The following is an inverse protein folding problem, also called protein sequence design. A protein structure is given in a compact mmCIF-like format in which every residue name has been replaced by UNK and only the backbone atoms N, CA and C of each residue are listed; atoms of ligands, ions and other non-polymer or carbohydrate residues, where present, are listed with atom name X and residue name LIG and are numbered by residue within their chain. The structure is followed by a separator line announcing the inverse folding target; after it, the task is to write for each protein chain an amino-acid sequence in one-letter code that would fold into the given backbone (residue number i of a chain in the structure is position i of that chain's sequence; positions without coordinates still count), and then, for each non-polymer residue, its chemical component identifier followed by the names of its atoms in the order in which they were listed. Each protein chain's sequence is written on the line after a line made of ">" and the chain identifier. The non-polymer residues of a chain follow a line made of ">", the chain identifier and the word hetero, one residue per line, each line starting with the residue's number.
data_IF_492708573775
#
_entry.id   IF_492708573775
#
_cell.length_a   1.000
_cell.length_b   1.000
_cell.length_c   1.000
_cell.angle_alpha   90.00
_cell.angle_beta   90.00
_cell.angle_gamma   90.00
#
_symmetry.space_group_name_H-M   'P 1'
#
loop_
_entity.id
_entity.type
_entity.pdbx_description
1 polymer ?
#
# COMPACT_ATOMS: atom_id res chain seq x y z
N UNK A 1 -14.20 18.11 4.01
CA UNK A 1 -12.38 18.43 4.43
C UNK A 1 -12.77 19.34 2.23
N UNK A 2 -11.68 20.60 2.40
CA UNK A 2 -11.03 20.95 1.55
C UNK A 2 -9.96 20.52 0.97
N UNK A 3 -9.39 19.88 0.16
CA UNK A 3 -8.27 19.11 -0.05
C UNK A 3 -7.84 19.27 -1.24
N UNK A 4 -6.27 20.06 -1.55
CA UNK A 4 -5.59 20.18 -2.85
C UNK A 4 -4.69 18.93 -2.97
N UNK A 5 -4.67 18.45 -4.55
CA UNK A 5 -4.27 17.34 -4.93
C UNK A 5 -2.91 18.21 -5.62
N UNK A 6 -2.01 17.85 -6.18
CA UNK A 6 -0.82 18.78 -6.49
C UNK A 6 -0.12 17.61 -7.54
N UNK A 7 -0.90 17.29 -8.84
CA UNK A 7 -0.12 16.42 -9.44
C UNK A 7 -1.22 15.45 -10.40
N UNK A 8 -1.28 15.85 -11.63
CA UNK A 8 -2.81 15.08 -12.42
C UNK A 8 -2.52 13.85 -12.64
N UNK A 9 -1.38 12.52 -12.10
CA UNK A 9 -0.92 11.87 -12.98
C UNK A 9 -1.77 10.70 -12.37
N UNK A 10 -1.12 9.09 -12.26
CA UNK A 10 -1.91 7.90 -12.53
C UNK A 10 -2.92 8.37 -11.11
N UNK A 11 -1.53 8.54 -9.86
CA UNK A 11 -1.66 8.32 -8.37
C UNK A 11 -2.60 9.59 -7.96
N UNK A 12 -2.60 11.42 -8.38
CA UNK A 12 -3.41 11.91 -7.42
C UNK A 12 -4.56 11.73 -8.88
N UNK A 13 -4.60 11.45 -10.02
CA UNK A 13 -6.02 10.87 -9.85
C UNK A 13 -6.89 10.16 -9.28
N UNK A 14 -6.29 8.74 -9.00
CA UNK A 14 -7.30 7.81 -8.18
C UNK A 14 -7.54 8.66 -6.40
N UNK A 15 -6.46 9.19 -6.51
CA UNK A 15 -7.10 9.38 -4.71
C UNK A 15 -8.10 11.04 -4.84
N UNK A 16 -7.89 11.80 -6.12
CA UNK A 16 -9.01 12.86 -6.39
C UNK A 16 -10.35 12.19 -6.56
N UNK A 17 -10.39 10.97 -7.51
CA UNK A 17 -11.80 10.17 -7.52
C UNK A 17 -11.85 9.32 -6.30
N UNK A 18 -11.23 8.95 -5.55
CA UNK A 18 -11.66 8.24 -3.94
C UNK A 18 -11.77 8.90 -3.34
N UNK A 19 -11.58 10.29 -2.76
CA UNK A 19 -11.86 11.25 -1.57
C UNK A 19 -13.00 12.12 -2.32
N UNK A 20 -12.93 12.24 -3.58
CA UNK A 20 -14.24 12.83 -4.24
C UNK A 20 -15.71 12.39 -3.95
N UNK A 21 -15.80 10.71 -4.38
CA UNK A 21 -16.58 9.73 -4.20
C UNK A 21 -16.86 9.85 -2.22
N UNK A 22 -16.04 10.09 -1.49
CA UNK A 22 -15.91 10.27 -0.11
C UNK A 22 -17.25 11.20 0.23
N UNK A 23 -17.38 12.34 -0.47
CA UNK A 23 -17.86 13.66 -0.37
C UNK A 23 -17.02 14.36 -0.04
N UNK A 24 -15.60 14.84 0.03
CA UNK A 24 -14.58 15.59 -0.03
C UNK A 24 -14.87 16.51 -1.16
N UNK A 25 -14.56 17.93 -0.91
CA UNK A 25 -14.19 19.18 -1.69
C UNK A 25 -12.81 18.91 -2.27
N UNK A 26 -12.57 18.65 -3.45
CA UNK A 26 -10.77 18.57 -4.33
C UNK A 26 -10.66 19.54 -4.85
N UNK A 27 -9.51 19.72 -5.32
CA UNK A 27 -8.72 20.88 -5.76
C UNK A 27 -7.65 20.12 -6.59
N UNK A 28 -7.37 20.24 -7.97
CA UNK A 28 -6.62 19.20 -8.48
C UNK A 28 -5.50 20.33 -9.49
N UNK A 29 -4.15 20.47 -9.05
CA UNK A 29 -3.25 21.23 -9.83
C UNK A 29 -2.26 20.61 -10.70
N UNK A 30 -1.98 20.65 -11.95
CA UNK A 30 -0.98 20.21 -12.86
C UNK A 30 -0.43 21.09 -13.74
N UNK A 31 0.55 20.84 -14.03
CA UNK A 31 1.20 21.92 -15.46
C UNK A 31 0.40 20.99 -16.42
N UNK A 32 0.21 19.75 -16.85
CA UNK A 32 0.02 19.35 -17.88
C UNK A 32 -1.70 20.07 -17.81
N UNK A 33 -2.01 20.56 -18.84
CA UNK A 33 -3.49 20.45 -19.59
C UNK A 33 -4.14 19.57 -19.89
N UNK A 34 -3.22 18.69 -20.58
CA UNK A 34 -3.97 17.43 -21.02
C UNK A 34 -4.18 16.44 -19.67
N UNK A 35 -3.34 16.15 -18.53
CA UNK A 35 -4.07 15.54 -17.64
C UNK A 35 -4.74 16.16 -16.98
N UNK A 36 -4.98 17.67 -16.99
CA UNK A 36 -6.12 18.39 -16.12
C UNK A 36 -7.65 18.53 -17.32
N UNK A 37 -7.41 18.04 -18.18
CA UNK A 37 -8.38 17.74 -19.01
C UNK A 37 -8.96 16.55 -18.68
N UNK A 38 -8.26 15.56 -18.82
CA UNK A 38 -8.62 13.90 -18.01
C UNK A 38 -9.70 14.58 -17.08
N UNK A 39 -9.10 14.93 -15.32
CA UNK A 39 -9.80 15.35 -14.99
C UNK A 39 -11.02 16.06 -14.89
N UNK A 40 -11.27 17.08 -15.45
CA UNK A 40 -12.18 17.63 -15.68
C UNK A 40 -13.41 16.53 -16.52
N UNK A 41 -13.07 15.44 -17.19
CA UNK A 41 -13.61 15.04 -18.06
C UNK A 41 -14.53 14.00 -17.13
N UNK A 42 -13.80 13.71 -16.24
CA UNK A 42 -14.26 12.14 -15.76
C UNK A 42 -14.81 12.26 -14.25
N UNK A 43 -14.18 13.42 -13.83
CA UNK A 43 -14.29 13.66 -12.09
C UNK A 43 -15.59 14.95 -11.91
N UNK A 44 -16.00 15.15 -10.60
CA UNK A 44 -16.49 16.21 -10.46
C UNK A 44 -15.91 16.90 -9.48
N UNK A 45 -14.74 17.37 -9.78
CA UNK A 45 -13.76 17.71 -8.52
C UNK A 45 -13.52 19.47 -9.36
N UNK A 46 -13.04 20.62 -8.86
CA UNK A 46 -12.02 21.41 -9.28
C UNK A 46 -10.73 21.67 -10.18
N UNK A 47 -10.24 21.41 -10.87
CA UNK A 47 -8.58 21.69 -11.76
C UNK A 47 -8.27 22.68 -12.26
N UNK A 48 -7.07 23.36 -11.94
CA UNK A 48 -6.82 24.19 -12.33
C UNK A 48 -4.93 23.55 -13.04
N UNK A 49 -4.94 24.19 -14.11
CA UNK A 49 -3.56 24.09 -14.67
C UNK A 49 -2.50 25.12 -14.24
N UNK A 50 -1.45 24.96 -13.39
CA UNK A 50 -0.73 25.80 -13.03
C UNK A 50 0.57 24.78 -12.42
N UNK A 51 1.70 25.51 -11.87
CA UNK A 51 2.51 24.86 -11.44
C UNK A 51 2.01 24.99 -9.38
N UNK A 52 2.00 23.71 -9.15
CA UNK A 52 1.95 23.97 -7.74
C UNK A 52 2.74 24.82 -6.74
N UNK A 53 3.69 24.75 -7.06
CA UNK A 53 5.13 25.61 -6.22
C UNK A 53 4.80 27.32 -6.36
N UNK A 54 3.60 27.67 -7.62
CA UNK A 54 3.51 29.10 -7.68
C UNK A 54 2.48 29.23 -6.41
N UNK A 55 3.22 30.51 -5.67
CA UNK A 55 2.25 30.74 -4.66
C UNK A 55 0.52 31.12 -4.78
N UNK A 56 0.48 31.67 -5.91
CA UNK A 56 -0.35 32.70 -7.11
C UNK A 56 -1.41 31.37 -6.96
N UNK A 57 -0.53 30.23 -7.67
CA UNK A 57 -1.48 29.47 -8.10
C UNK A 57 -2.36 28.30 -7.07
N UNK A 58 -1.93 27.94 -6.11
CA UNK A 58 -2.22 27.86 -4.51
C UNK A 58 -3.35 28.35 -4.16
N UNK A 59 -3.35 29.95 -4.02
CA UNK A 59 -4.40 30.67 -3.55
C UNK A 59 -5.52 31.32 -4.51
N UNK A 60 -5.03 31.00 -5.58
CA UNK A 60 -6.25 30.36 -6.73
C UNK A 60 -6.67 29.24 -6.84
N UNK A 61 -6.53 27.94 -5.59
CA UNK A 61 -7.17 26.92 -5.58
C UNK A 61 -7.64 27.13 -3.90
N UNK A 62 -7.65 28.14 -3.19
CA UNK A 62 -8.58 28.54 -1.91
C UNK A 62 -7.55 27.50 -0.85
N UNK A 63 -6.01 28.05 -1.03
CA UNK A 63 -5.01 26.97 -0.23
C UNK A 63 -4.99 28.04 1.41
N UNK A 64 -5.73 29.23 1.33
CA UNK A 64 -6.17 29.23 2.74
C UNK A 64 -7.54 28.96 3.43
N UNK A 65 -7.91 28.29 2.85
CA UNK A 65 -9.44 27.38 3.78
C UNK A 65 -8.91 26.00 3.50
N UNK A 66 -8.13 25.38 3.05
CA UNK A 66 -7.84 23.94 2.83
C UNK A 66 -7.06 23.28 3.94
N UNK A 67 -8.00 22.14 4.37
CA UNK A 67 -7.54 21.14 5.57
C UNK A 67 -6.25 20.59 5.51
N UNK A 68 -6.35 20.08 4.00
CA UNK A 68 -5.00 18.73 3.57
C UNK A 68 -4.53 19.52 2.48
N UNK A 69 -3.34 18.98 2.12
CA UNK A 69 -2.71 19.13 0.71
C UNK A 69 -2.27 17.77 0.62
N UNK A 70 -2.03 17.19 -0.68
CA UNK A 70 -1.29 16.20 -1.37
C UNK A 70 -0.50 16.26 -2.23
N UNK A 71 0.71 16.48 -2.48
CA UNK A 71 1.96 16.48 -3.28
C UNK A 71 2.23 15.07 -4.05
N UNK A 72 1.54 15.37 -4.90
CA UNK A 72 2.22 13.46 -5.33
C UNK A 72 2.42 13.94 -7.03
N UNK A 73 3.16 14.89 -7.31
CA UNK A 73 4.01 14.84 -8.34
C UNK A 73 5.34 14.14 -8.35
N UNK A 74 6.03 14.03 -9.61
CA UNK A 74 6.75 13.20 -10.39
C UNK A 74 8.89 13.38 -9.75
N UNK A 75 8.17 14.68 -9.15
CA UNK A 75 9.72 15.22 -8.44
C UNK A 75 9.20 15.15 -6.93
N UNK A 76 10.26 14.18 -6.30
CA UNK A 76 10.46 14.63 -4.64
C UNK A 76 10.78 16.01 -4.22
N UNK A 77 11.62 16.84 -4.87
CA UNK A 77 11.65 17.68 -4.11
C UNK A 77 10.73 18.86 -4.74
N UNK A 78 9.78 18.75 -5.83
CA UNK A 78 8.89 19.94 -5.70
C UNK A 78 7.86 19.30 -5.16
N UNK A 79 7.62 18.18 -4.75
CA UNK A 79 6.42 18.06 -3.21
C UNK A 79 6.88 18.08 -2.15
N UNK A 80 7.76 18.35 -1.91
CA UNK A 80 8.65 18.95 -0.42
C UNK A 80 9.06 20.28 -0.87
N UNK A 81 9.24 21.18 -1.86
CA UNK A 81 8.98 22.59 -1.93
C UNK A 81 7.12 22.87 -1.84
N UNK A 82 6.25 22.30 -2.02
CA UNK A 82 4.64 22.57 -2.21
C UNK A 82 4.43 22.84 -0.54
N UNK A 83 5.03 21.67 -0.40
CA UNK A 83 4.77 21.12 1.24
C UNK A 83 5.19 22.42 2.16
N UNK A 84 5.98 22.57 1.71
CA UNK A 84 6.97 24.28 2.39
C UNK A 84 5.90 25.45 2.15
N UNK A 85 5.63 25.54 1.28
CA UNK A 85 5.11 26.93 0.70
C UNK A 85 3.86 26.68 1.49
N UNK A 86 3.14 25.27 1.55
CA UNK A 86 1.70 25.09 2.26
C UNK A 86 1.61 25.49 3.13
N UNK A 87 2.88 25.50 4.37
CA UNK A 87 2.94 25.61 5.29
C UNK A 87 3.27 26.63 5.55
N UNK A 88 4.28 27.92 5.25
CA UNK A 88 5.09 28.84 5.38
C UNK A 88 3.89 29.86 4.94
N UNK A 89 3.12 30.46 3.83
CA UNK A 89 2.25 31.07 3.77
C UNK A 89 1.13 30.72 3.74
N UNK A 90 0.49 29.13 3.59
CA UNK A 90 -1.32 29.28 3.79
C UNK A 90 -1.57 28.36 5.53
N UNK A 91 -0.47 28.10 6.08
CA UNK A 91 -0.46 27.29 7.32
C UNK A 91 -1.84 26.16 6.96
N UNK A 92 -1.58 25.60 5.88
CA UNK A 92 -2.89 24.44 5.87
C UNK A 92 -2.08 23.32 6.65
N UNK A 93 -2.92 22.74 7.39
CA UNK A 93 -2.73 21.64 8.71
C UNK A 93 -2.16 20.91 8.49
N UNK A 94 -2.47 20.18 7.36
CA UNK A 94 -1.94 18.72 7.10
C UNK A 94 -1.45 18.65 5.58
N UNK A 95 -0.20 18.11 5.57
CA UNK A 95 0.82 18.26 4.39
C UNK A 95 1.14 16.58 4.14
N UNK A 96 1.38 16.05 2.79
CA UNK A 96 1.39 14.92 2.54
C UNK A 96 2.15 14.78 1.39
N UNK A 97 3.11 14.55 1.37
CA UNK A 97 4.32 14.12 0.61
C UNK A 97 4.54 12.90 -0.27
N UNK A 98 4.53 12.36 -1.60
CA UNK A 98 5.20 11.47 -2.25
C UNK A 98 6.72 11.74 -2.00
N UNK A 99 7.56 10.83 -2.02
CA UNK A 99 8.64 10.59 -1.60
C UNK A 99 9.22 9.09 -2.05
N UNK A 100 10.08 9.13 -3.08
CA UNK A 100 10.60 7.83 -3.51
C UNK A 100 11.95 7.75 -3.63
N UNK A 101 12.75 8.55 -3.53
CA UNK A 101 14.37 8.61 -3.16
C UNK A 101 14.92 8.03 -1.90
N UNK A 102 14.90 6.75 -1.96
CA UNK A 102 15.84 6.21 -0.82
C UNK A 102 16.36 6.38 0.32
N UNK A 103 17.40 7.28 -0.51
CA UNK A 103 18.45 8.42 0.25
C UNK A 103 17.35 9.74 1.50
N UNK A 104 16.23 10.13 0.51
CA UNK A 104 15.10 10.96 1.50
C UNK A 104 14.46 10.33 2.28
N UNK A 105 14.47 8.62 2.02
CA UNK A 105 13.60 8.22 3.14
C UNK A 105 14.71 7.26 3.92
N UNK A 106 15.74 7.73 4.01
CA UNK A 106 16.72 6.82 4.79
C UNK A 106 16.28 7.95 6.61
N UNK A 107 16.22 6.69 6.97
CA UNK A 107 15.86 6.69 8.92
C UNK A 107 17.18 7.73 9.26
N UNK A 108 18.72 8.08 9.45
CA UNK A 108 19.43 9.15 9.54
C UNK A 108 19.02 10.23 8.91
N UNK A 109 17.97 10.54 8.04
CA UNK A 109 18.20 12.07 7.51
C UNK A 109 16.51 12.59 7.97
N UNK A 110 15.84 12.16 8.27
CA UNK A 110 14.44 12.10 9.21
C UNK A 110 14.22 13.09 9.34
N UNK A 111 14.79 13.57 10.31
CA UNK A 111 14.72 15.09 10.80
C UNK A 111 14.46 15.97 10.19
N UNK A 112 15.08 15.76 8.90
CA UNK A 112 14.92 16.83 7.68
C UNK A 112 13.01 17.28 7.37
N UNK A 113 12.40 15.84 7.82
CA UNK A 113 10.74 16.17 7.91
C UNK A 113 10.31 16.72 8.95
N UNK A 114 11.16 17.23 9.89
CA UNK A 114 10.50 18.04 11.21
C UNK A 114 9.69 19.19 10.91
N UNK A 115 9.13 19.94 11.92
CA UNK A 115 8.06 20.99 11.42
C UNK A 115 8.81 22.62 11.20
N UNK A 116 10.18 22.16 11.95
CA UNK A 116 10.97 23.20 11.80
C UNK A 116 12.17 23.37 10.38
N UNK A 117 12.08 22.60 10.19
CA UNK A 117 12.50 22.59 8.81
C UNK A 117 11.49 22.15 7.44
N UNK A 118 11.12 20.83 7.22
CA UNK A 118 10.88 20.77 6.00
C UNK A 118 9.13 19.93 6.57
N UNK A 119 7.98 20.72 6.58
CA UNK A 119 6.84 20.28 7.74
C UNK A 119 6.00 19.52 6.94
N UNK A 120 6.44 18.13 6.75
CA UNK A 120 5.92 17.05 6.14
C UNK A 120 5.02 16.24 7.07
N UNK A 121 3.55 15.88 7.14
CA UNK A 121 3.34 15.25 8.03
C UNK A 121 2.78 13.95 7.71
N UNK A 122 2.98 13.73 6.97
CA UNK A 122 2.75 12.13 6.30
C UNK A 122 4.05 12.02 4.59
N UNK A 123 4.14 11.10 4.79
CA UNK A 123 5.27 10.84 3.93
C UNK A 123 4.47 9.52 2.97
N UNK A 124 4.56 9.51 1.78
CA UNK A 124 3.84 8.16 1.01
C UNK A 124 4.70 7.91 0.40
N UNK A 125 4.98 6.66 0.01
CA UNK A 125 6.12 5.69 -0.73
C UNK A 125 5.15 4.66 -1.51
N UNK A 126 4.58 4.59 -2.31
CA UNK A 126 3.66 3.94 -3.54
C UNK A 126 4.53 2.42 -3.53
N UNK A 127 5.59 2.36 -3.84
CA UNK A 127 6.70 1.51 -3.67
C UNK A 127 7.18 0.90 -2.65
N UNK A 128 7.24 1.70 -1.29
CA UNK A 128 7.25 1.08 -0.47
C UNK A 128 6.08 0.23 0.08
N UNK A 129 5.19 0.44 0.16
CA UNK A 129 3.89 -0.30 0.52
C UNK A 129 3.66 -1.10 -0.45
N UNK A 130 3.71 -0.90 -1.82
CA UNK A 130 3.51 -2.51 -2.80
C UNK A 130 4.73 -3.45 -1.94
N UNK A 131 5.81 -3.04 -2.54
CA UNK A 131 6.75 -3.77 -1.41
C UNK A 131 6.45 -4.92 -0.57
N UNK A 132 5.61 -3.97 0.26
CA UNK A 132 5.20 -4.83 1.53
C UNK A 132 3.96 -5.37 1.37
N UNK A 133 3.14 -4.98 0.59
CA UNK A 133 1.25 -5.84 0.19
C UNK A 133 2.50 -7.10 -0.51
N UNK A 134 3.17 -7.14 -1.34
CA UNK A 134 4.02 -8.44 -2.10
C UNK A 134 4.87 -9.45 -0.86
N UNK A 135 5.52 -8.81 0.06
CA UNK A 135 5.96 -9.53 0.74
C UNK A 135 4.85 -9.98 2.04
N UNK A 136 3.54 -9.44 2.50
CA UNK A 136 2.99 -9.96 3.20
C UNK A 136 1.76 -11.43 2.83
N UNK A 137 1.83 -11.13 1.22
CA UNK A 137 1.10 -12.59 0.31
C UNK A 137 2.26 -13.36 0.44
N UNK A 138 3.34 -13.53 0.32
CA UNK A 138 4.60 -14.18 0.27
C UNK A 138 4.59 -15.07 1.74
N UNK A 139 4.41 -14.45 2.58
CA UNK A 139 3.77 -14.88 4.16
C UNK A 139 2.58 -15.73 4.64
N UNK A 140 1.64 -15.52 3.72
CA UNK A 140 0.49 -15.97 3.89
C UNK A 140 -0.08 -16.33 2.27
N UNK A 141 1.03 -17.29 1.76
CA UNK A 141 0.33 -18.34 0.73
C UNK A 141 -0.79 -18.74 0.54
N UNK A 142 -1.91 -18.49 -0.13
CA UNK A 142 -2.92 -19.01 0.01
C UNK A 142 -4.38 -17.91 0.95
N UNK A 143 -3.73 -16.74 0.90
CA UNK A 143 -4.67 -15.97 1.41
C UNK A 143 -4.85 -14.87 0.23
N UNK A 144 -5.84 -14.38 0.14
CA UNK A 144 -6.18 -13.08 -0.53
C UNK A 144 -5.15 -11.65 -0.21
N UNK A 145 -5.30 -11.46 1.05
CA UNK A 145 -4.86 -10.47 2.10
C UNK A 145 -4.28 -10.98 3.46
N UNK A 146 -3.61 -10.12 3.88
CA UNK A 146 -3.10 -10.64 5.27
C UNK A 146 -2.97 -9.28 6.03
N UNK A 147 -3.61 -8.26 6.53
CA UNK A 147 -3.17 -7.40 7.46
C UNK A 147 -2.81 -7.52 8.95
N UNK A 148 -1.14 -7.22 9.71
CA UNK A 148 -1.15 -7.51 11.28
C UNK A 148 -1.66 -6.19 11.79
N UNK A 149 -1.70 -6.78 12.77
CA UNK A 149 -1.85 -5.78 13.86
C UNK A 149 -1.10 -6.25 15.16
N UNK A 150 -1.35 -5.31 16.37
CA UNK A 150 -0.92 -5.49 17.51
C UNK A 150 0.90 -6.09 17.89
N UNK A 151 1.34 -5.11 16.56
CA UNK A 151 2.96 -5.25 16.82
C UNK A 151 3.20 -7.26 15.68
N UNK A 152 2.16 -6.81 14.80
CA UNK A 152 1.99 -8.61 14.22
C UNK A 152 2.01 -9.84 15.25
N UNK A 153 1.30 -9.66 16.22
CA UNK A 153 1.16 -10.55 17.21
C UNK A 153 -0.55 -11.32 16.67
N UNK A 154 -1.59 -10.43 15.96
CA UNK A 154 -2.88 -10.59 15.44
C UNK A 154 -2.46 -10.21 13.93
N UNK A 155 -3.13 -11.64 13.33
CA UNK A 155 -3.63 -11.09 11.58
C UNK A 155 -4.84 -10.92 11.40
N UNK A 156 -5.29 -10.29 10.44
CA UNK A 156 -6.76 -10.33 9.31
C UNK A 156 -6.74 -10.99 8.08
N UNK A 157 -6.76 -12.13 7.95
CA UNK A 157 -6.97 -12.87 6.80
C UNK A 157 -7.99 -12.84 6.11
N UNK A 158 -7.69 -12.25 4.60
CA UNK A 158 -9.07 -12.71 3.96
C UNK A 158 -8.38 -13.85 3.12
N UNK A 159 -9.55 -14.61 2.82
CA UNK A 159 -9.55 -16.15 2.41
C UNK A 159 -10.99 -16.31 1.20
N UNK A 160 -10.32 -16.78 0.30
CA UNK A 160 -11.46 -17.21 -0.57
C UNK A 160 -11.12 -18.72 -0.21
N UNK A 161 -12.91 -18.79 -0.10
CA UNK A 161 -13.32 -20.35 -0.02
C UNK A 161 -13.42 -20.87 -1.58
N UNK A 162 -12.62 -22.39 -1.64
CA UNK A 162 -12.68 -22.94 -2.60
C UNK A 162 -13.42 -23.96 -2.66
N UNK A 163 -13.53 -24.59 -3.50
CA UNK A 163 -14.79 -25.75 -3.72
C UNK A 163 -14.30 -27.25 -2.62
N UNK A 164 -12.95 -27.37 -3.07
CA UNK A 164 -12.21 -28.19 -2.05
C UNK A 164 -12.00 -28.14 -0.69
N UNK A 165 -12.44 -27.16 -0.34
CA UNK A 165 -12.21 -26.57 1.39
C UNK A 165 -13.05 -27.51 1.98
N UNK A 166 -12.73 -28.18 2.69
CA UNK A 166 -13.01 -29.25 4.28
C UNK A 166 -13.93 -28.70 5.22
N UNK A 167 -14.18 -27.21 5.16
CA UNK A 167 -15.22 -26.40 6.03
C UNK A 167 -16.22 -25.59 5.32
N UNK A 168 -16.50 -26.06 4.34
CA UNK A 168 -17.64 -25.36 3.46
C UNK A 168 -19.16 -26.41 4.22
N UNK A 169 -20.08 -25.52 4.41
CA UNK A 169 -21.27 -25.91 5.47
C UNK A 169 -20.80 -26.37 6.46
N UNK A 170 -20.13 -26.56 6.99
CA UNK A 170 -19.94 -26.66 8.32
C UNK A 170 -20.01 -25.74 8.96
N UNK A 171 -21.22 -25.37 10.32
CA UNK A 171 -21.57 -24.20 11.06
C UNK A 171 -20.34 -23.80 11.87
N UNK A 172 -20.03 -22.69 12.13
CA UNK A 172 -18.83 -22.18 12.68
C UNK A 172 -18.32 -22.75 14.32
N UNK A 173 -19.92 -23.26 15.19
CA UNK A 173 -20.02 -23.72 16.24
C UNK A 173 -19.44 -25.33 16.51
N UNK A 174 -19.60 -25.89 15.31
CA UNK A 174 -19.30 -26.90 14.63
C UNK A 174 -17.58 -27.25 14.35
N UNK A 175 -17.48 -25.97 13.58
CA UNK A 175 -15.92 -25.91 13.15
C UNK A 175 -15.14 -25.75 14.59
N UNK A 176 -15.26 -25.12 15.49
CA UNK A 176 -14.52 -24.32 16.69
C UNK A 176 -14.33 -25.92 17.68
N UNK A 177 -15.41 -26.49 17.44
CA UNK A 177 -15.22 -28.00 18.11
C UNK A 177 -13.75 -29.09 17.28
N UNK A 178 -13.87 -28.53 16.16
CA UNK A 178 -12.97 -29.53 15.15
C UNK A 178 -11.80 -29.33 15.24
N UNK A 179 -11.63 -28.04 15.52
CA UNK A 179 -9.93 -27.78 15.96
C UNK A 179 -10.19 -26.55 17.10
N UNK A 180 -9.91 -27.82 18.20
CA UNK A 180 -10.32 -26.65 19.09
C UNK A 180 -9.33 -25.96 19.94
N UNK A 181 -7.82 -25.95 19.23
CA UNK A 181 -6.78 -25.57 19.54
C UNK A 181 -6.11 -24.18 18.45
N UNK A 182 -7.61 -23.88 17.57
CA UNK A 182 -7.44 -22.88 16.91
C UNK A 182 -7.73 -21.49 17.45
N UNK A 183 -6.72 -20.88 17.44
CA UNK A 183 -7.25 -19.22 17.47
C UNK A 183 -7.81 -18.40 16.77
N UNK A 184 -8.29 -18.84 15.89
CA UNK A 184 -9.03 -17.99 14.72
C UNK A 184 -10.70 -17.56 14.67
N UNK A 185 -11.00 -16.33 14.75
CA UNK A 185 -12.28 -15.78 14.95
C UNK A 185 -12.65 -15.47 13.23
N UNK A 186 -13.78 -15.97 13.19
CA UNK A 186 -13.98 -15.59 11.16
C UNK A 186 -15.18 -14.16 11.50
N UNK A 187 -14.69 -12.91 11.51
CA UNK A 187 -15.20 -11.68 11.25
C UNK A 187 -16.32 -11.43 10.94
N UNK A 188 -16.31 -11.36 9.62
CA UNK A 188 -16.95 -11.30 7.96
C UNK A 188 -16.97 -12.22 7.37
N UNK A 189 -18.39 -11.87 6.30
CA UNK A 189 -17.95 -13.05 5.40
C UNK A 189 -18.56 -11.82 4.01
N UNK A 190 -18.21 -11.82 2.76
CA UNK A 190 -18.59 -11.07 1.33
C UNK A 190 -18.80 -11.92 0.95
N UNK A 191 -20.13 -12.87 0.49
CA UNK A 191 -21.09 -13.56 -0.29
C UNK A 191 -21.63 -12.57 -1.28
N UNK A 192 -21.64 -12.85 -2.83
CA UNK A 192 -21.97 -12.32 -3.62
C UNK A 192 -22.29 -10.61 -3.40
N UNK A 193 -20.97 -9.77 -3.14
CA UNK A 193 -20.31 -8.87 -2.77
C UNK A 193 -21.59 -8.06 -2.06
N UNK A 194 -22.22 -8.61 -1.06
CA UNK A 194 -23.17 -8.44 0.09
C UNK A 194 -22.07 -8.95 1.30
N UNK A 195 -21.17 -7.99 2.22
CA UNK A 195 -20.87 -8.47 3.25
C UNK A 195 -21.65 -8.15 4.52
N UNK A 196 -21.30 -9.25 5.56
CA UNK A 196 -22.59 -9.42 6.68
C UNK A 196 -21.19 -10.00 7.82
N UNK A 197 -21.65 -9.75 9.11
CA UNK A 197 -21.31 -10.57 10.09
C UNK A 197 -21.60 -11.89 10.51
N UNK A 198 -20.87 -13.01 10.70
CA UNK A 198 -21.57 -13.97 10.32
C UNK A 198 -21.90 -14.71 12.24
N UNK A 199 -22.92 -15.07 12.18
CA UNK A 199 -23.65 -15.96 13.59
C UNK A 199 -22.82 -17.08 13.67
N UNK A 200 -22.82 -18.06 14.78
CA UNK A 200 -22.29 -18.96 15.30
C UNK A 200 -22.85 -20.52 14.55
N UNK A 201 -24.18 -20.18 14.01
CA UNK A 201 -25.06 -21.02 12.82
C UNK A 201 -24.75 -20.78 11.59
N UNK A 202 -24.14 -19.80 11.34
CA UNK A 202 -23.70 -19.73 9.96
C UNK A 202 -22.18 -20.85 9.62
N UNK A 203 -22.10 -20.59 8.17
CA UNK A 203 -21.34 -21.85 7.35
C UNK A 203 -20.75 -20.69 6.20
N UNK A 204 -19.47 -21.45 6.14
CA UNK A 204 -18.59 -20.96 4.91
C UNK A 204 -19.20 -21.64 3.56
N UNK A 205 -19.51 -20.87 2.39
CA UNK A 205 -20.60 -21.44 0.95
C UNK A 205 -18.64 -21.45 0.16
N UNK A 206 -18.93 -21.92 -1.16
CA UNK A 206 -17.99 -21.71 -2.23
C UNK A 206 -18.04 -20.34 -2.57
N UNK A 207 -16.83 -19.63 -2.98
CA UNK A 207 -16.67 -18.90 -3.49
C UNK A 207 -17.24 -17.37 -2.56
N UNK A 208 -17.38 -17.89 -1.50
CA UNK A 208 -16.86 -16.47 0.00
C UNK A 208 -15.79 -16.01 0.20
N UNK A 209 -16.11 -15.00 0.39
CA UNK A 209 -14.28 -14.14 0.79
C UNK A 209 -14.91 -14.06 2.62
N UNK A 210 -13.93 -14.48 2.95
CA UNK A 210 -14.03 -14.77 4.46
C UNK A 210 -13.03 -13.83 5.18
N UNK A 211 -13.20 -13.23 6.79
CA UNK A 211 -12.27 -12.50 6.73
C UNK A 211 -11.86 -13.00 8.54
N UNK A 212 -10.93 -13.67 8.20
CA UNK A 212 -10.33 -14.14 9.73
C UNK A 212 -9.55 -13.44 10.54
N UNK A 213 -10.09 -13.81 11.67
CA UNK A 213 -8.94 -12.92 12.76
C UNK A 213 -8.06 -14.07 13.45
N UNK A 214 -7.33 -14.45 13.52
CA UNK A 214 -5.72 -15.21 13.69
C UNK A 214 -4.24 -14.49 14.99
N UNK A 215 -4.25 -15.87 15.96
CA UNK A 215 -2.71 -15.21 16.04
C UNK A 215 -2.33 -15.84 15.04
N UNK A 216 -0.98 -15.01 15.20
CA UNK A 216 0.13 -15.35 13.65
C UNK A 216 0.88 -15.93 13.83
N UNK A 217 0.99 -17.01 14.93
CA UNK A 217 1.73 -17.82 15.26
C UNK A 217 0.49 -19.62 14.65
N UNK A 218 -0.42 -19.27 14.05
CA UNK A 218 -1.49 -19.91 13.63
C UNK A 218 -1.93 -19.88 12.22
N UNK A 219 -1.18 -19.28 11.29
CA UNK A 219 -1.84 -18.90 9.99
C UNK A 219 -1.81 -19.67 8.93
N UNK A 220 -0.89 -21.05 9.50
CA UNK A 220 -0.53 -22.26 8.41
C UNK A 220 -1.73 -22.97 8.86
N UNK A 221 -1.88 -23.62 10.17
CA UNK A 221 -3.62 -24.19 10.33
C UNK A 221 -4.43 -23.58 10.31
N UNK A 222 -4.38 -21.97 10.32
CA UNK A 222 -5.76 -21.78 9.66
C UNK A 222 -6.31 -21.56 8.30
N UNK A 223 -5.27 -21.44 7.33
CA UNK A 223 -5.08 -21.43 6.25
C UNK A 223 -5.34 -22.89 5.75
N UNK A 224 -5.22 -24.22 6.07
CA UNK A 224 -5.30 -25.34 6.34
C UNK A 224 -6.41 -25.96 6.42
N UNK A 225 -7.04 -25.35 7.58
CA UNK A 225 -8.76 -25.38 8.12
C UNK A 225 -9.43 -24.91 6.89
N UNK A 226 -8.68 -23.49 6.13
CA UNK A 226 -10.13 -22.94 5.11
C UNK A 226 -9.75 -23.33 3.82
N UNK A 227 -9.36 -24.93 3.75
CA UNK A 227 -8.64 -25.40 2.41
C UNK A 227 -7.19 -25.28 1.76
N UNK A 228 -6.49 -24.10 2.37
CA UNK A 228 -5.60 -23.71 1.51
C UNK A 228 -4.19 -24.45 2.15
N UNK A 229 -3.18 -25.20 1.15
CA UNK A 229 -2.29 -25.72 2.04
C UNK A 229 -0.88 -25.69 1.23
N UNK A 230 -1.08 -23.96 0.83
CA UNK A 230 -0.08 -23.75 -0.33
C UNK A 230 1.38 -23.28 0.92
N UNK A 231 2.46 -24.03 0.38
CA UNK A 231 4.01 -24.29 1.34
C UNK A 231 4.42 -22.37 0.42
N UNK A 232 5.10 -21.79 1.91
CA UNK A 232 5.80 -20.81 1.89
C UNK A 232 7.15 -20.90 0.65
N UNK A 233 7.23 -20.09 -0.26
CA UNK A 233 8.49 -20.27 -1.15
C UNK A 233 9.52 -20.19 -0.78
N UNK A 234 10.81 -21.15 -0.77
CA UNK A 234 11.83 -20.78 -0.34
C UNK A 234 12.68 -20.12 -1.14
N UNK A 235 12.50 -19.93 -2.46
CA UNK A 235 12.67 -19.07 -3.32
C UNK A 235 12.14 -18.37 -4.58
N UNK A 236 12.56 -17.05 -4.62
CA UNK A 236 12.25 -16.06 -5.54
C UNK A 236 12.95 -15.20 -6.34
N UNK A 237 12.12 -15.15 -7.37
CA UNK A 237 13.13 -14.71 -8.39
C UNK A 237 12.14 -12.99 -8.39
N UNK A 238 13.16 -12.32 -8.35
CA UNK A 238 12.53 -10.65 -8.96
C UNK A 238 12.83 -10.15 -10.38
N UNK A 239 12.02 -9.73 -11.43
CA UNK A 239 12.45 -9.26 -12.33
C UNK A 239 12.06 -8.03 -12.26
N UNK A 240 13.23 -7.29 -12.11
CA UNK A 240 13.44 -5.61 -12.40
C UNK A 240 13.94 -4.87 -11.09
N UNK A 241 15.20 -4.83 -10.68
CA UNK A 241 15.38 -3.94 -9.79
C UNK A 241 15.39 -2.60 -9.60
N UNK A 242 14.45 -2.22 -9.94
CA UNK A 242 13.40 -0.88 -9.36
C UNK A 242 13.27 -0.55 -7.97
N UNK A 243 12.38 0.46 -7.57
CA UNK A 243 12.57 0.47 -6.22
C UNK A 243 11.24 -0.13 -5.78
N UNK A 244 10.48 -0.65 -6.05
CA UNK A 244 9.93 -1.83 -5.72
C UNK A 244 10.71 -3.20 -5.44
N UNK A 245 11.54 -4.10 -6.94
CA UNK A 245 12.65 -4.86 -6.48
C UNK A 245 12.91 -4.69 -5.23
N UNK A 246 13.54 -3.46 -4.99
CA UNK A 246 14.93 -3.10 -4.05
C UNK A 246 13.98 -3.51 -2.78
N UNK A 247 13.05 -2.85 -2.78
CA UNK A 247 12.40 -2.25 -1.52
C UNK A 247 11.88 -3.75 -1.15
N UNK A 248 11.31 -4.59 -1.63
CA UNK A 248 10.73 -6.34 -1.34
C UNK A 248 12.12 -6.89 -1.23
N UNK A 249 12.61 -6.88 -1.68
CA UNK A 249 14.60 -7.84 -1.39
C UNK A 249 14.65 -7.39 -0.43
N UNK A 250 14.92 -6.28 0.10
CA UNK A 250 15.29 -5.70 1.46
C UNK A 250 14.33 -6.18 2.64
N UNK A 251 13.34 -6.04 2.29
CA UNK A 251 12.19 -6.23 3.59
C UNK A 251 12.50 -7.72 3.45
N UNK A 252 12.59 -8.68 2.95
CA UNK A 252 12.46 -10.45 2.77
C UNK A 252 13.96 -10.30 3.26
N UNK A 253 15.05 -9.94 3.37
CA UNK A 253 16.30 -10.58 4.11
C UNK A 253 16.05 -9.66 5.53
N UNK A 254 15.70 -8.78 5.37
CA UNK A 254 15.38 -8.37 6.94
C UNK A 254 14.50 -9.12 8.42
N UNK A 255 13.47 -10.01 7.03
CA UNK A 255 12.35 -10.66 8.32
C UNK A 255 11.74 -11.63 7.77
N UNK A 256 12.81 -12.58 6.79
CA UNK A 256 12.36 -13.37 5.94
C UNK A 256 13.60 -14.81 5.67
N UNK A 257 14.69 -15.02 6.78
CA UNK A 257 15.53 -15.53 6.84
C UNK A 257 15.84 -16.67 5.62
N UNK A 258 14.94 -17.59 5.81
CA UNK A 258 14.64 -18.39 4.99
C UNK A 258 14.55 -19.04 3.65
N UNK A 259 14.30 -17.35 3.07
CA UNK A 259 13.99 -17.54 1.59
C UNK A 259 15.08 -16.71 0.89
N UNK A 260 15.40 -17.49 -0.01
CA UNK A 260 16.54 -16.98 -0.78
C UNK A 260 15.98 -16.00 -2.07
N UNK A 261 16.30 -14.58 -1.78
CA UNK A 261 16.43 -14.07 -3.67
C UNK A 261 16.83 -13.76 -4.38
N UNK A 262 16.59 -13.69 -5.55
CA UNK A 262 17.38 -14.05 -7.15
C UNK A 262 16.74 -12.24 -7.85
N UNK A 263 17.79 -11.20 -7.92
CA UNK A 263 17.02 -10.11 -8.61
C UNK A 263 17.74 -10.27 -10.21
N UNK A 264 17.03 -9.99 -11.05
CA UNK A 264 17.25 -9.86 -12.38
C UNK A 264 17.24 -8.76 -13.40
N UNK A 265 18.39 -7.82 -13.46
CA UNK A 265 18.30 -5.85 -13.54
C UNK A 265 19.16 -6.24 -14.82
N UNK A 266 18.67 -5.40 -15.87
CA UNK A 266 19.03 -4.97 -17.53
C UNK A 266 19.90 -3.81 -16.99
N UNK A 267 19.53 -2.17 -16.07
CA UNK A 267 20.41 -1.50 -16.47
C UNK A 267 21.77 -2.04 -15.69
N UNK A 268 23.37 -1.84 -15.95
CA UNK A 268 24.21 -2.45 -15.38
C UNK A 268 24.86 -1.75 -14.33
N UNK A 269 24.56 -0.47 -14.14
CA UNK A 269 24.83 0.33 -13.40
C UNK A 269 23.84 0.11 -12.22
N UNK A 270 22.63 -0.02 -12.06
CA UNK A 270 21.69 -0.12 -10.84
C UNK A 270 21.97 -1.92 -10.22
N UNK A 271 22.31 -2.94 -11.23
CA UNK A 271 22.47 -3.94 -10.80
C UNK A 271 23.46 -3.97 -9.75
N UNK A 272 24.78 -3.01 -10.01
CA UNK A 272 26.05 -2.79 -9.58
C UNK A 272 25.46 -1.98 -8.23
N UNK A 273 24.64 -1.32 -8.22
CA UNK A 273 24.04 -0.41 -6.60
C UNK A 273 23.18 -1.27 -5.74
N UNK A 274 22.20 -2.56 -6.85
CA UNK A 274 21.63 -3.45 -5.73
C UNK A 274 22.61 -4.38 -5.04
N UNK A 275 24.07 -4.92 -6.11
CA UNK A 275 24.48 -6.14 -5.02
C UNK A 275 25.68 -5.56 -4.04
N UNK A 276 25.63 -3.89 -3.67
CA UNK A 276 26.12 -3.42 -2.92
C UNK A 276 25.24 -2.34 -1.74
N UNK A 277 24.04 -2.85 -2.08
CA UNK A 277 23.11 -2.54 -1.25
C UNK A 277 22.41 -3.54 -0.14
N UNK A 278 22.28 -4.56 -0.52
CA UNK A 278 21.54 -6.03 -0.28
C UNK A 278 22.62 -6.84 0.14
N UNK A 279 22.51 -7.89 0.93
CA UNK A 279 23.64 -8.73 1.39
C UNK A 279 23.49 -10.08 1.13
N UNK A 280 22.33 -10.72 0.93
CA UNK A 280 21.87 -12.30 1.05
C UNK A 280 21.01 -11.94 -0.47
N UNK A 281 20.59 -11.19 -0.90
CA UNK A 281 20.08 -11.51 -2.56
C UNK A 281 21.01 -11.15 -3.65
N UNK A 282 20.83 -12.39 -4.65
CA UNK A 282 22.00 -12.75 -5.74
C UNK A 282 21.30 -11.46 -6.53
N UNK A 283 22.26 -10.34 -7.25
CA UNK A 283 21.87 -10.19 -8.42
C UNK A 283 22.32 -10.30 -9.43
N UNK A 284 21.79 -10.13 -10.68
CA UNK A 284 22.05 -10.84 -11.84
C UNK A 284 22.17 -9.43 -12.93
N UNK A 285 22.93 -9.36 -13.22
CA UNK A 285 22.85 -8.30 -14.39
C UNK A 285 22.73 -8.99 -15.79
N UNK A 286 21.30 -8.61 -16.88
CA UNK A 286 20.43 -9.59 -17.35
C UNK A 286 19.16 -8.87 -17.82
N UNK A 287 19.00 -9.53 -18.75
CA UNK A 287 17.15 -9.26 -19.78
C UNK A 287 16.30 -11.12 -18.86
N UNK A 288 15.41 -10.08 -18.23
CA UNK A 288 14.53 -10.82 -17.72
C UNK A 288 13.72 -11.38 -18.25
N UNK A 289 13.67 -11.21 -19.83
CA UNK A 289 12.38 -11.08 -20.17
C UNK A 289 13.06 -12.13 -21.85
#
# INVERSE_FOLDING_TARGET
>A
MNIIICGAGRVGFTIAKLLGEQGHSITVIDQSSEDIQKINESLDVKAIVGKATYPSILEKANAVETDMIIAVTRNDEINMLICQIAFSIFNIPKKIARIRSQDYLNPKFTRVYSKENLPIDVIISPEIEIAKSIQRKLEAPGALDSVPFANNKIRLLEILIREDCKSINIKFNELSKKYPKLEANVVGINREEKFFIPKKTDSVKKDDKIYVLINSNQMAETLDAFGHKEKISKKILIIGGGNIGYNLAKNIEETLDTIRVKIVEKNKQRAEYLANQLNDTIVINGNGL
#
